data_IF_198035345495
#
_entry.id   IF_198035345495
#
_cell.length_a   1.000
_cell.length_b   1.000
_cell.length_c   1.000
_cell.angle_alpha   90.00
_cell.angle_beta   90.00
_cell.angle_gamma   90.00
#
_symmetry.space_group_name_H-M   'P 1'
#
loop_
_entity.id
_entity.type
_entity.pdbx_description
1 polymer ?
#
# COMPACT_ATOMS: atom_id res chain seq x y z
N UNK A 1 -30.02 -34.41 11.77
CA UNK A 1 -30.04 -33.01 11.95
C UNK A 1 -28.68 -32.36 12.44
N UNK A 2 -27.66 -33.11 12.56
CA UNK A 2 -26.24 -32.31 12.86
C UNK A 2 -25.39 -32.20 11.58
N UNK A 3 -25.65 -33.08 10.81
CA UNK A 3 -25.00 -33.01 9.33
C UNK A 3 -25.22 -31.13 8.97
N UNK A 4 -26.57 -31.41 8.75
CA UNK A 4 -26.96 -29.67 8.80
C UNK A 4 -26.20 -28.46 9.23
N UNK A 5 -25.80 -28.66 10.70
CA UNK A 5 -25.45 -27.85 11.29
C UNK A 5 -24.30 -27.95 10.83
N UNK A 6 -23.13 -28.64 10.82
CA UNK A 6 -21.47 -29.09 10.99
C UNK A 6 -21.64 -28.22 9.04
N UNK A 7 -22.41 -28.73 8.55
CA UNK A 7 -22.46 -28.30 6.73
C UNK A 7 -22.61 -26.51 7.31
N UNK A 8 -23.33 -25.72 7.50
CA UNK A 8 -23.86 -24.25 7.63
C UNK A 8 -22.63 -23.96 8.94
N UNK A 9 -22.45 -24.37 9.44
CA UNK A 9 -20.39 -24.04 10.67
C UNK A 9 -19.79 -23.60 9.16
N UNK A 10 -19.59 -24.68 9.02
CA UNK A 10 -18.40 -24.81 8.00
C UNK A 10 -18.04 -23.58 6.98
N UNK A 11 -19.39 -23.57 6.52
CA UNK A 11 -19.95 -22.40 5.00
C UNK A 11 -19.45 -21.00 5.95
N UNK A 12 -19.83 -21.26 7.31
CA UNK A 12 -19.92 -19.64 7.59
C UNK A 12 -18.62 -18.80 8.12
N UNK A 13 -17.88 -20.35 8.44
CA UNK A 13 -16.30 -20.34 9.09
C UNK A 13 -15.58 -19.76 7.68
N UNK A 14 -15.96 -20.44 6.53
CA UNK A 14 -14.87 -19.92 5.32
C UNK A 14 -15.19 -18.85 5.31
N UNK A 15 -16.86 -18.18 4.38
CA UNK A 15 -17.02 -17.00 4.71
C UNK A 15 -16.60 -16.06 5.45
N UNK A 16 -16.30 -16.40 6.72
CA UNK A 16 -15.90 -15.21 7.65
C UNK A 16 -14.31 -15.19 7.70
N UNK A 17 -13.40 -16.54 7.15
CA UNK A 17 -11.87 -16.52 6.83
C UNK A 17 -11.58 -15.62 5.14
N UNK A 18 -12.74 -15.21 4.48
CA UNK A 18 -12.56 -14.76 3.16
C UNK A 18 -12.83 -13.20 3.45
N UNK A 19 -13.58 -13.24 4.15
CA UNK A 19 -14.20 -11.25 4.72
C UNK A 19 -12.87 -10.73 5.33
N UNK A 20 -12.36 -11.83 6.42
CA UNK A 20 -11.33 -10.74 7.66
C UNK A 20 -10.57 -10.78 6.34
N UNK A 21 -9.75 -11.67 5.36
CA UNK A 21 -8.43 -11.70 4.66
C UNK A 21 -8.72 -10.40 3.90
N UNK A 22 -9.89 -10.55 3.20
CA UNK A 22 -10.39 -9.16 2.46
C UNK A 22 -10.53 -8.09 3.07
N UNK A 23 -11.03 -7.79 4.32
CA UNK A 23 -10.54 -7.12 5.24
C UNK A 23 -9.35 -6.34 5.65
N UNK A 24 -8.82 -7.23 5.61
CA UNK A 24 -6.83 -6.82 6.05
C UNK A 24 -6.33 -6.27 4.51
N UNK A 25 -6.71 -6.76 3.45
CA UNK A 25 -5.98 -6.32 2.45
C UNK A 25 -6.34 -4.73 2.06
N UNK A 26 -7.84 -4.37 2.71
CA UNK A 26 -8.33 -3.13 2.13
C UNK A 26 -8.09 -2.13 3.27
N UNK A 27 -7.84 -2.60 4.40
CA UNK A 27 -7.36 -1.99 5.59
C UNK A 27 -5.99 -1.18 5.16
N UNK A 28 -4.52 -2.47 4.27
CA UNK A 28 -3.79 -2.23 4.13
C UNK A 28 -3.63 -1.49 3.28
N UNK A 29 -4.21 -1.44 1.99
CA UNK A 29 -4.32 -0.23 0.80
C UNK A 29 -4.74 0.80 1.38
N UNK A 30 -6.06 1.14 2.33
CA UNK A 30 -6.26 2.15 3.03
C UNK A 30 -5.40 2.99 3.75
N UNK A 31 -4.20 2.45 4.59
CA UNK A 31 -3.34 2.91 5.65
C UNK A 31 -2.02 3.18 4.73
N UNK A 32 -1.45 2.63 3.40
CA UNK A 32 -0.92 3.01 2.95
C UNK A 32 -1.06 3.47 1.39
N UNK A 33 -1.20 2.86 0.22
CA UNK A 33 -1.61 3.35 -0.96
C UNK A 33 -2.59 4.69 -1.44
N UNK A 34 -3.59 4.30 0.29
CA UNK A 34 -4.14 5.91 -0.11
C UNK A 34 -4.33 6.60 1.22
N UNK A 35 -2.95 6.40 1.46
CA UNK A 35 -2.49 7.32 2.49
C UNK A 35 -1.08 8.17 1.76
N UNK A 36 -1.47 10.26 2.16
CA UNK A 36 -0.52 10.59 1.46
C UNK A 36 0.73 10.78 2.21
N UNK A 37 0.33 10.74 3.55
CA UNK A 37 1.91 10.75 4.35
C UNK A 37 2.65 9.76 4.11
N UNK A 38 1.75 8.17 3.88
CA UNK A 38 2.81 7.36 3.16
C UNK A 38 3.93 7.11 2.12
N UNK A 39 3.10 7.98 0.82
CA UNK A 39 3.39 8.07 0.04
C UNK A 39 4.45 8.81 -0.50
N UNK A 40 4.32 10.21 0.78
CA UNK A 40 5.34 11.10 1.06
C UNK A 40 6.84 10.41 1.16
N UNK A 41 6.48 9.98 2.47
CA UNK A 41 7.71 8.88 3.03
C UNK A 41 8.40 8.10 2.25
N UNK A 42 7.83 7.17 1.54
CA UNK A 42 8.30 6.35 0.87
C UNK A 42 8.63 7.26 -0.58
N UNK A 43 8.18 7.91 -0.92
CA UNK A 43 9.19 8.60 -2.01
C UNK A 43 10.35 9.20 -1.86
N UNK A 44 10.28 9.75 -0.22
CA UNK A 44 11.44 10.14 0.29
C UNK A 44 12.69 8.84 0.90
N UNK A 45 11.98 7.58 1.05
CA UNK A 45 13.17 6.77 0.90
C UNK A 45 13.38 6.04 -0.48
N UNK A 46 12.90 6.49 -1.72
CA UNK A 46 13.40 6.21 -2.52
C UNK A 46 14.37 7.10 -3.62
N UNK A 47 14.85 7.92 -2.64
CA UNK A 47 15.52 9.22 -3.11
C UNK A 47 15.22 9.42 -4.34
N UNK A 48 13.99 9.14 -4.67
CA UNK A 48 13.98 10.38 -6.28
C UNK A 48 14.35 11.63 -6.29
N UNK A 49 14.46 12.11 -5.60
CA UNK A 49 15.52 13.74 -5.78
C UNK A 49 16.73 13.31 -6.35
N UNK A 50 17.96 11.92 -5.25
CA UNK A 50 19.05 12.11 -5.70
C UNK A 50 18.82 11.28 -7.45
N UNK A 51 18.10 11.04 -8.01
CA UNK A 51 17.67 10.33 -9.33
C UNK A 51 17.53 11.49 -10.00
N UNK A 52 16.49 12.41 -9.79
CA UNK A 52 16.25 13.97 -10.59
C UNK A 52 17.88 14.42 -10.90
N UNK A 53 18.55 14.67 -9.39
CA UNK A 53 19.64 15.32 -9.21
C UNK A 53 20.65 14.53 -10.57
N UNK A 54 20.72 13.24 -9.99
CA UNK A 54 22.10 12.85 -11.11
C UNK A 54 21.69 12.98 -12.62
N UNK A 55 19.99 12.99 -12.92
CA UNK A 55 19.70 12.68 -14.10
C UNK A 55 20.17 15.06 -14.93
N UNK A 56 19.83 15.85 -13.87
CA UNK A 56 19.83 17.04 -14.11
C UNK A 56 21.84 17.40 -14.12
N UNK A 57 22.23 16.19 -13.50
CA UNK A 57 23.74 16.40 -13.54
C UNK A 57 24.24 15.70 -14.86
N UNK A 58 24.08 14.94 -14.87
CA UNK A 58 24.42 14.23 -16.18
C UNK A 58 23.90 14.78 -17.38
N UNK A 59 23.26 15.89 -17.32
CA UNK A 59 22.61 16.73 -18.70
C UNK A 59 23.58 17.63 -18.27
N UNK A 60 23.84 18.39 -17.64
CA UNK A 60 24.85 19.57 -17.20
C UNK A 60 26.49 19.11 -17.92
N UNK A 61 26.89 17.85 -17.51
CA UNK A 61 27.99 17.36 -17.68
C UNK A 61 27.95 17.00 -19.31
N UNK A 62 26.83 16.72 -19.87
CA UNK A 62 26.86 16.92 -21.57
C UNK A 62 27.00 18.02 -22.28
N UNK A 63 26.89 18.98 -21.58
CA UNK A 63 27.48 20.42 -21.99
C UNK A 63 28.62 21.20 -21.15
N UNK A 64 29.55 20.36 -20.59
CA UNK A 64 30.49 20.57 -20.00
C UNK A 64 30.84 21.02 -18.86
N UNK A 65 29.78 21.41 -18.15
CA UNK A 65 29.25 21.83 -17.04
C UNK A 65 29.23 20.70 -15.37
N UNK A 66 30.58 20.94 -15.35
CA UNK A 66 30.63 19.99 -14.14
C UNK A 66 30.11 20.93 -13.10
N UNK A 67 28.93 20.05 -11.99
CA UNK A 67 27.77 20.59 -11.01
C UNK A 67 29.09 20.59 -10.00
N UNK A 68 29.50 21.53 -9.63
CA UNK A 68 31.04 21.47 -8.83
C UNK A 68 30.76 21.63 -7.09
N UNK A 69 29.43 22.08 -6.67
CA UNK A 69 29.73 22.16 -4.94
C UNK A 69 27.56 21.10 -4.67
N UNK A 70 28.04 20.43 -3.54
CA UNK A 70 26.80 20.26 -3.01
C UNK A 70 26.35 21.19 -1.91
N UNK A 71 26.85 22.27 -1.92
CA UNK A 71 26.68 23.65 -1.25
C UNK A 71 25.17 23.77 -1.84
N UNK A 72 25.04 23.91 -3.43
CA UNK A 72 23.55 24.71 -3.98
C UNK A 72 22.66 23.47 -4.23
N UNK A 73 23.04 22.09 -4.05
CA UNK A 73 22.19 21.02 -4.29
C UNK A 73 21.24 21.26 -2.37
N UNK A 74 21.85 21.56 -1.49
CA UNK A 74 21.27 21.86 -0.06
C UNK A 74 20.07 22.89 0.24
N UNK A 75 19.91 24.03 -0.86
CA UNK A 75 18.91 24.69 -0.73
C UNK A 75 18.08 23.90 -2.00
N UNK A 76 17.79 23.25 -3.16
CA UNK A 76 17.58 22.61 -4.03
C UNK A 76 16.49 21.56 -3.30
N UNK A 77 17.03 20.51 -2.51
CA UNK A 77 15.96 19.25 -2.41
C UNK A 77 15.03 19.94 -1.62
N UNK A 78 14.79 20.77 -0.71
CA UNK A 78 13.99 21.45 0.00
C UNK A 78 13.11 21.99 -0.61
N UNK A 79 13.03 23.09 -1.83
CA UNK A 79 12.08 22.98 -2.88
C UNK A 79 11.48 22.38 -3.69
N UNK A 80 12.29 21.18 -4.03
CA UNK A 80 11.95 20.27 -5.29
C UNK A 80 10.65 19.12 -4.16
N UNK A 81 11.13 18.90 -2.92
CA UNK A 81 10.56 18.24 -1.27
C UNK A 81 9.03 19.23 -1.38
N UNK A 82 9.09 20.58 -1.77
CA UNK A 82 7.48 21.28 -1.46
C UNK A 82 7.08 20.76 -2.64
N UNK A 83 7.61 20.84 -3.47
CA UNK A 83 6.64 21.01 -5.39
C UNK A 83 6.06 19.53 -5.04
N UNK A 84 6.71 18.64 -4.82
CA UNK A 84 6.56 17.22 -5.25
C UNK A 84 4.96 16.74 -4.11
N UNK A 85 5.63 17.48 -2.88
CA UNK A 85 4.61 17.04 -1.26
C UNK A 85 3.36 17.97 -2.17
N UNK A 86 2.96 19.28 -2.74
CA UNK A 86 2.23 19.99 -2.93
C UNK A 86 1.74 18.89 -4.40
N UNK A 87 2.40 18.37 -5.64
CA UNK A 87 1.87 18.01 -6.91
C UNK A 87 1.09 16.08 -5.51
N UNK A 88 1.52 15.67 -4.78
CA UNK A 88 1.06 14.52 -4.12
C UNK A 88 -0.18 14.58 -3.45
N UNK A 89 0.15 15.90 -2.86
CA UNK A 89 -1.44 16.29 -2.01
C UNK A 89 -2.65 16.31 -2.84
N UNK A 90 -2.07 17.25 -4.03
CA UNK A 90 -3.35 17.19 -5.26
C UNK A 90 -3.52 16.44 -5.71
N UNK A 91 -3.25 15.33 -6.13
CA UNK A 91 -3.39 14.15 -6.42
C UNK A 91 -4.65 13.60 -5.72
N UNK A 92 -3.86 13.32 -4.28
CA UNK A 92 -4.52 12.69 -2.91
C UNK A 92 -6.57 13.58 -3.23
N UNK A 93 -6.39 14.66 -3.06
CA UNK A 93 -7.32 15.69 -2.94
C UNK A 93 -8.51 15.79 -4.26
N UNK A 94 -7.75 15.58 -5.34
CA UNK A 94 -8.25 15.61 -6.71
C UNK A 94 -9.53 14.01 -6.73
N UNK A 95 -8.36 12.82 -5.74
CA UNK A 95 -8.64 11.29 -6.28
C UNK A 95 -9.96 11.38 -4.90
N UNK A 96 -9.46 12.33 -3.62
CA UNK A 96 -10.90 12.24 -3.13
C UNK A 96 -12.25 12.94 -3.64
N UNK A 97 -12.37 13.92 -3.98
CA UNK A 97 -13.34 14.72 -5.14
C UNK A 97 -14.11 13.40 -5.86
N UNK A 98 -13.54 12.95 -6.74
CA UNK A 98 -13.45 11.91 -7.41
C UNK A 98 -13.95 12.71 -8.84
N UNK A 99 -12.96 13.30 -8.96
CA UNK A 99 -13.26 14.65 -10.85
C UNK A 99 -12.12 13.60 -11.55
N UNK A 100 -13.00 12.87 -12.07
CA UNK A 100 -12.74 12.32 -13.78
C UNK A 100 -11.92 13.28 -14.19
N UNK A 101 -10.51 13.11 -14.43
CA UNK A 101 -9.63 13.61 -15.46
C UNK A 101 -8.58 14.56 -14.52
N UNK A 102 -7.59 14.12 -14.00
CA UNK A 102 -6.77 14.24 -13.34
C UNK A 102 -5.43 14.96 -14.21
N UNK A 103 -5.35 16.25 -13.45
CA UNK A 103 -4.12 16.95 -14.84
C UNK A 103 -3.02 17.48 -13.30
N UNK A 104 -2.12 16.50 -13.38
CA UNK A 104 -1.06 16.83 -12.46
C UNK A 104 0.02 18.47 -13.17
N UNK A 105 -0.14 18.97 -12.85
CA UNK A 105 0.79 20.14 -13.00
C UNK A 105 2.29 20.00 -12.80
N UNK A 106 3.15 20.07 -13.58
CA UNK A 106 4.66 19.60 -13.41
C UNK A 106 5.51 20.97 -13.29
N UNK A 107 4.74 22.23 -13.82
CA UNK A 107 5.48 23.69 -13.56
C UNK A 107 6.52 24.03 -12.91
N UNK A 108 6.17 23.55 -11.00
CA UNK A 108 6.84 23.92 -10.03
C UNK A 108 8.12 22.82 -10.24
N UNK A 109 8.12 21.85 -10.32
CA UNK A 109 9.40 20.91 -10.70
C UNK A 109 9.75 21.57 -11.61
N UNK A 110 9.29 21.69 -12.59
CA UNK A 110 9.91 22.36 -13.97
C UNK A 110 11.05 23.14 -13.28
N UNK A 111 10.28 24.58 -13.26
CA UNK A 111 10.70 25.75 -12.33
C UNK A 111 12.20 25.80 -11.40
N UNK A 112 12.19 24.72 -10.34
CA UNK A 112 12.77 24.31 -9.58
C UNK A 112 13.68 23.82 -10.39
N UNK A 113 13.73 23.05 -11.36
CA UNK A 113 15.19 22.57 -12.00
C UNK A 113 15.60 23.88 -13.21
N UNK A 114 15.34 24.62 -13.12
CA UNK A 114 15.36 25.74 -14.22
C UNK A 114 16.39 26.77 -13.41
N UNK A 115 15.51 27.22 -12.15
CA UNK A 115 16.36 27.84 -11.20
C UNK A 115 17.63 27.47 -10.82
N UNK A 116 17.62 26.18 -10.72
CA UNK A 116 19.19 24.94 -10.13
C UNK A 116 20.04 25.37 -11.01
N UNK A 117 19.76 25.21 -12.40
CA UNK A 117 20.58 25.21 -13.60
C UNK A 117 20.88 26.94 -13.92
N UNK A 118 20.36 27.38 -13.39
CA UNK A 118 20.31 28.73 -13.61
C UNK A 118 21.81 29.13 -13.00
N UNK A 119 21.58 28.98 -11.38
CA UNK A 119 22.34 29.23 -10.32
C UNK A 119 23.75 28.57 -10.44
N UNK A 120 23.81 27.58 -11.14
CA UNK A 120 24.78 27.00 -11.47
C UNK A 120 25.68 27.44 -12.45
N UNK A 121 24.98 27.66 -13.61
CA UNK A 121 25.40 28.69 -14.65
C UNK A 121 25.98 29.81 -14.06
N UNK A 122 25.69 30.79 -13.44
CA UNK A 122 25.70 32.01 -12.37
C UNK A 122 26.88 31.71 -11.59
N UNK A 123 27.04 30.77 -10.87
CA UNK A 123 28.12 29.95 -10.15
C UNK A 123 29.71 29.61 -10.89
N UNK A 124 29.74 29.50 -11.98
CA UNK A 124 31.08 28.68 -12.96
C UNK A 124 31.69 30.23 -12.97
N UNK A 125 33.12 30.27 -12.49
CA UNK A 125 33.98 31.12 -13.37
C UNK A 125 34.00 30.92 -14.68
N UNK A 126 34.25 31.62 -15.52
CA UNK A 126 34.15 31.97 -17.20
C UNK A 126 34.88 30.45 -17.37
N UNK A 127 33.70 29.22 -17.98
CA UNK A 127 33.96 28.22 -18.59
C UNK A 127 35.52 28.47 -19.17
N UNK A 128 35.85 27.60 -19.27
CA UNK A 128 37.59 27.66 -20.20
C UNK A 128 37.32 27.08 -21.73
N UNK A 129 37.50 27.97 -22.78
CA UNK A 129 36.64 27.81 -23.87
C UNK A 129 35.95 28.32 -24.69
N UNK A 130 34.58 29.23 -23.52
CA UNK A 130 33.05 29.69 -23.98
C UNK A 130 33.64 30.96 -24.04
N UNK A 131 33.68 31.89 -25.21
CA UNK A 131 33.88 33.37 -24.94
C UNK A 131 32.26 33.99 -24.80
N UNK A 132 32.42 34.65 -23.51
CA UNK A 132 31.39 34.60 -22.90
C UNK A 132 29.58 35.50 -23.72
N UNK A 133 29.55 35.48 -24.44
CA UNK A 133 28.61 35.48 -25.50
C UNK A 133 27.29 34.16 -25.35
N UNK A 134 27.83 33.03 -24.97
CA UNK A 134 27.63 31.82 -25.03
C UNK A 134 26.67 31.25 -24.20
N UNK A 135 26.78 31.86 -22.99
CA UNK A 135 26.04 31.18 -21.73
C UNK A 135 24.84 31.32 -21.82
N UNK A 136 24.25 32.61 -22.03
CA UNK A 136 22.95 32.29 -22.31
C UNK A 136 21.97 31.49 -23.88
N UNK A 137 22.78 31.16 -25.10
CA UNK A 137 22.31 30.31 -25.63
C UNK A 137 22.75 28.61 -24.73
N UNK A 138 23.34 28.57 -24.46
CA UNK A 138 23.53 27.25 -23.64
C UNK A 138 22.64 27.00 -22.59
N UNK A 139 22.20 28.23 -21.92
CA UNK A 139 20.96 28.14 -20.68
C UNK A 139 19.68 27.83 -21.37
N UNK A 140 19.77 28.63 -22.52
CA UNK A 140 18.12 28.12 -23.26
C UNK A 140 18.09 27.02 -24.17
N UNK A 141 19.07 26.20 -24.35
CA UNK A 141 19.48 25.39 -24.84
C UNK A 141 19.37 23.90 -23.73
N UNK A 142 19.37 24.34 -22.51
CA UNK A 142 19.22 23.47 -21.30
C UNK A 142 17.69 23.37 -20.99
N UNK A 143 17.44 24.90 -20.88
CA UNK A 143 16.02 25.19 -20.16
C UNK A 143 14.36 24.24 -21.54
N UNK A 144 15.28 24.53 -23.07
CA UNK A 144 14.74 23.60 -23.88
C UNK A 144 14.82 21.84 -24.09
N UNK A 145 15.52 21.38 -23.57
CA UNK A 145 15.79 19.95 -22.84
C UNK A 145 15.05 19.60 -21.80
N UNK A 146 14.45 20.26 -21.12
CA UNK A 146 14.17 19.77 -19.97
C UNK A 146 12.76 20.57 -20.83
N UNK A 147 12.71 21.21 -20.74
CA UNK A 147 11.38 21.37 -21.29
C UNK A 147 10.67 20.53 -22.19
N UNK A 148 11.24 19.81 -23.20
CA UNK A 148 11.23 18.71 -23.63
C UNK A 148 11.17 17.71 -23.36
N UNK A 149 11.74 17.21 -22.14
CA UNK A 149 11.88 16.18 -21.32
C UNK A 149 10.51 15.80 -20.52
N UNK A 150 10.13 17.09 -20.00
CA UNK A 150 9.00 17.28 -18.68
C UNK A 150 7.87 17.89 -19.08
N UNK A 151 6.60 17.44 -19.52
CA UNK A 151 5.31 18.19 -20.27
C UNK A 151 4.76 19.41 -18.87
N UNK A 152 4.73 20.12 -19.01
CA UNK A 152 4.18 21.78 -17.97
C UNK A 152 2.98 20.80 -17.25
N UNK A 153 1.78 20.31 -18.36
CA UNK A 153 0.44 19.21 -17.59
C UNK A 153 0.93 17.85 -18.08
N UNK A 154 0.90 17.02 -17.17
CA UNK A 154 0.91 15.71 -17.68
C UNK A 154 -0.87 14.95 -17.06
N UNK A 155 -1.60 15.32 -18.06
CA UNK A 155 -2.68 14.61 -18.46
C UNK A 155 -2.94 13.24 -18.26
N UNK A 156 -3.02 12.62 -16.88
CA UNK A 156 -3.08 10.77 -16.70
C UNK A 156 -4.30 10.46 -17.77
N UNK A 157 -3.60 10.18 -18.89
CA UNK A 157 -4.73 9.26 -19.55
C UNK A 157 -4.02 7.94 -20.11
N UNK A 158 -4.86 7.14 -20.67
CA UNK A 158 -5.04 5.53 -20.35
C UNK A 158 -3.47 5.30 -21.24
N UNK A 159 -3.20 6.37 -22.28
CA UNK A 159 -2.11 6.37 -23.55
C UNK A 159 -0.20 6.14 -22.56
N UNK A 160 -0.33 7.44 -21.26
CA UNK A 160 0.42 7.22 -20.57
C UNK A 160 1.37 6.08 -19.88
N UNK A 161 0.18 5.03 -19.35
CA UNK A 161 0.51 3.74 -18.54
C UNK A 161 0.63 2.80 -19.80
N UNK A 162 0.68 2.78 -21.29
CA UNK A 162 1.24 1.69 -21.66
C UNK A 162 0.76 0.72 -22.04
N UNK A 163 0.08 0.55 -20.98
CA UNK A 163 -0.84 -1.16 -20.70
C UNK A 163 -2.26 -1.25 -21.51
N UNK A 164 -2.18 -1.02 -22.81
CA UNK A 164 -2.81 -1.01 -24.16
C UNK A 164 -4.23 -1.55 -24.00
N UNK A 165 -4.90 -1.42 -23.10
CA UNK A 165 -6.47 -2.32 -23.22
C UNK A 165 -7.08 -1.88 -21.63
N UNK A 166 -6.72 -0.90 -20.66
CA UNK A 166 -7.48 -0.84 -19.42
C UNK A 166 -8.53 0.42 -19.49
N UNK A 167 -9.74 0.07 -19.98
CA UNK A 167 -10.77 1.77 -19.52
C UNK A 167 -10.77 1.64 -18.12
N UNK A 168 -9.77 1.62 -17.28
CA UNK A 168 -10.30 2.26 -15.99
C UNK A 168 -9.32 3.15 -14.73
N UNK A 169 -8.86 3.96 -15.76
CA UNK A 169 -8.72 5.39 -15.22
C UNK A 169 -9.80 6.12 -14.56
N UNK A 170 -10.82 5.93 -14.90
CA UNK A 170 -12.56 6.34 -14.43
C UNK A 170 -12.50 5.68 -13.11
N UNK A 171 -11.65 4.03 -12.91
CA UNK A 171 -12.28 3.30 -11.97
C UNK A 171 -11.28 3.98 -10.89
N UNK A 172 -9.88 4.31 -10.98
CA UNK A 172 -8.84 4.55 -10.21
C UNK A 172 -9.88 5.86 -9.70
N UNK A 173 -9.69 6.57 -10.11
CA UNK A 173 -10.67 8.34 -9.09
C UNK A 173 -11.72 7.50 -8.44
N UNK A 174 -12.66 6.46 -8.72
CA UNK A 174 -13.68 5.82 -7.74
C UNK A 174 -12.80 5.08 -6.90
N UNK A 175 -11.90 4.68 -6.96
CA UNK A 175 -11.10 3.65 -6.07
C UNK A 175 -11.56 4.22 -4.62
N UNK A 176 -11.44 5.15 -4.17
CA UNK A 176 -11.05 5.87 -2.60
C UNK A 176 -12.29 5.32 -2.00
N UNK A 177 -13.60 5.75 -3.28
CA UNK A 177 -15.18 5.78 -2.83
C UNK A 177 -15.73 4.47 -2.56
N UNK A 178 -15.57 3.31 -3.58
CA UNK A 178 -14.82 2.04 -3.41
C UNK A 178 -14.61 1.51 -1.81
N UNK A 179 -12.94 1.97 -1.55
CA UNK A 179 -12.31 1.43 -0.68
C UNK A 179 -13.12 1.42 0.73
N UNK A 180 -13.56 2.75 1.27
CA UNK A 180 -14.41 3.41 2.08
C UNK A 180 -15.58 2.34 1.97
N UNK A 181 -16.18 2.66 0.77
CA UNK A 181 -17.58 1.44 1.03
C UNK A 181 -17.54 -0.05 1.56
N UNK A 182 -16.25 -0.40 0.32
CA UNK A 182 -16.34 -1.84 1.07
C UNK A 182 -15.76 -2.42 2.02
N UNK A 183 -14.90 -1.39 2.97
CA UNK A 183 -14.21 -1.47 3.87
C UNK A 183 -15.61 -1.68 5.23
N UNK A 184 -16.29 -0.39 4.87
CA UNK A 184 -17.61 -0.51 5.84
C UNK A 184 -18.28 -2.15 5.46
N UNK A 185 -18.96 -2.01 4.32
CA UNK A 185 -19.73 -3.18 3.93
C UNK A 185 -19.09 -4.24 4.60
N UNK A 186 -17.17 -5.03 4.32
CA UNK A 186 -17.10 -5.96 4.61
C UNK A 186 -16.89 -6.15 6.84
N UNK A 187 -16.40 -4.78 7.23
CA UNK A 187 -16.84 -4.54 8.60
C UNK A 187 -17.95 -5.27 8.55
N UNK A 188 -19.06 -4.83 8.32
CA UNK A 188 -20.68 -5.08 9.01
C UNK A 188 -21.09 -6.75 8.51
N UNK A 189 -20.65 -7.33 7.62
CA UNK A 189 -20.73 -8.77 6.73
C UNK A 189 -19.74 -9.29 7.92
N UNK A 190 -18.66 -8.82 8.49
CA UNK A 190 -17.90 -9.65 9.35
C UNK A 190 -18.52 -9.86 10.39
N UNK A 191 -19.18 -8.84 11.14
CA UNK A 191 -20.22 -8.80 12.46
C UNK A 191 -21.37 -10.05 12.25
N UNK A 192 -22.00 -9.54 10.49
CA UNK A 192 -23.44 -10.64 10.77
C UNK A 192 -22.87 -11.94 10.81
N UNK A 193 -22.08 -11.85 10.35
CA UNK A 193 -21.10 -13.60 9.98
C UNK A 193 -20.77 -14.08 11.29
N UNK A 194 -19.95 -13.10 12.35
CA UNK A 194 -20.00 -14.11 13.40
C UNK A 194 -21.28 -13.72 14.28
N UNK A 195 -22.15 -13.14 14.41
CA UNK A 195 -23.46 -13.16 14.90
C UNK A 195 -24.60 -14.73 14.02
N UNK A 196 -24.00 -14.81 13.07
CA UNK A 196 -25.29 -16.22 12.29
C UNK A 196 -24.15 -16.95 13.14
N UNK A 197 -23.12 -17.44 13.00
CA UNK A 197 -22.57 -18.29 13.77
C UNK A 197 -22.85 -18.93 15.15
N UNK A 198 -22.69 -17.26 16.22
CA UNK A 198 -23.48 -17.88 17.14
C UNK A 198 -25.05 -18.25 17.09
N UNK A 199 -25.70 -17.73 16.21
CA UNK A 199 -27.33 -17.89 16.26
C UNK A 199 -26.86 -19.76 15.99
N UNK A 200 -26.59 -20.33 15.00
CA UNK A 200 -26.26 -21.44 14.22
C UNK A 200 -25.78 -22.36 15.95
N UNK A 201 -25.01 -22.13 16.58
CA UNK A 201 -24.94 -22.61 17.70
C UNK A 201 -25.33 -22.20 18.92
N UNK A 202 -26.17 -21.68 18.86
CA UNK A 202 -26.74 -20.56 20.59
C UNK A 202 -26.70 -21.62 21.94
N UNK A 203 -26.72 -23.23 21.60
CA UNK A 203 -27.01 -24.02 22.86
C UNK A 203 -25.76 -24.30 23.14
N UNK A 204 -24.76 -23.75 22.69
CA UNK A 204 -23.33 -24.24 22.99
C UNK A 204 -21.87 -23.32 22.70
N UNK A 205 -21.80 -22.46 23.51
CA UNK A 205 -20.55 -21.78 23.59
C UNK A 205 -19.25 -22.17 23.65
N UNK A 206 -19.27 -23.95 23.84
CA UNK A 206 -17.98 -24.43 23.57
C UNK A 206 -16.92 -24.85 22.16
N UNK A 207 -18.19 -24.80 21.36
CA UNK A 207 -18.30 -24.91 20.32
C UNK A 207 -17.87 -23.76 19.05
N UNK A 208 -18.52 -22.47 19.33
CA UNK A 208 -18.38 -21.09 19.09
C UNK A 208 -16.87 -20.62 18.88
N UNK A 209 -16.32 -20.45 20.55
CA UNK A 209 -15.01 -20.34 20.53
C UNK A 209 -14.06 -20.79 20.02
N UNK A 210 -13.88 -21.84 19.59
CA UNK A 210 -13.34 -23.13 19.12
C UNK A 210 -12.77 -22.43 17.51
N UNK A 211 -14.49 -22.56 17.02
CA UNK A 211 -14.50 -22.23 15.79
C UNK A 211 -14.10 -20.86 15.27
N UNK A 212 -13.98 -19.79 16.16
CA UNK A 212 -13.59 -18.37 16.02
C UNK A 212 -12.32 -18.17 16.05
N UNK A 213 -11.72 -19.04 17.20
CA UNK A 213 -10.42 -19.06 17.50
C UNK A 213 -9.85 -20.10 16.24
N UNK A 214 -10.59 -21.26 15.61
CA UNK A 214 -9.96 -21.23 14.11
C UNK A 214 -9.90 -20.48 12.92
N UNK A 215 -10.72 -20.11 13.30
CA UNK A 215 -10.47 -18.76 11.60
C UNK A 215 -9.94 -17.69 12.00
N UNK A 216 -9.90 -17.11 13.46
CA UNK A 216 -8.49 -15.94 13.67
C UNK A 216 -7.74 -16.55 13.50
N UNK A 217 -6.58 -17.46 13.86
CA UNK A 217 -5.41 -18.13 13.39
C UNK A 217 -5.52 -18.54 12.16
N UNK A 218 -6.19 -19.07 11.49
CA UNK A 218 -6.14 -19.32 9.96
C UNK A 218 -6.18 -18.04 9.40
N UNK A 219 -6.39 -17.11 9.44
CA UNK A 219 -6.65 -15.79 8.60
C UNK A 219 -5.16 -15.36 9.07
N UNK A 220 -5.07 -15.19 10.62
CA UNK A 220 -3.54 -14.83 11.31
C UNK A 220 -2.18 -15.62 10.66
N UNK A 221 -2.23 -16.28 10.68
CA UNK A 221 -1.27 -17.42 9.75
C UNK A 221 -1.10 -16.70 8.64
N UNK A 222 -2.34 -16.90 7.49
CA UNK A 222 -2.40 -16.28 6.43
C UNK A 222 -1.67 -14.79 6.07
N UNK A 223 -2.21 -14.20 6.72
CA UNK A 223 -1.48 -12.86 6.62
C UNK A 223 -0.12 -12.57 7.29
N UNK A 224 0.32 -13.98 8.28
CA UNK A 224 1.58 -13.30 8.63
C UNK A 224 2.59 -13.96 7.17
N UNK A 225 2.21 -15.27 6.73
CA UNK A 225 2.85 -16.13 5.95
C UNK A 225 2.99 -15.53 4.28
N UNK A 226 1.77 -14.88 3.88
CA UNK A 226 1.66 -14.02 2.80
C UNK A 226 2.97 -12.92 2.90
N UNK A 227 3.01 -12.41 3.75
CA UNK A 227 3.74 -10.86 4.46
C UNK A 227 5.34 -11.11 4.21
N UNK A 228 5.62 -12.54 5.08
CA UNK A 228 7.04 -12.82 4.70
C UNK A 228 7.46 -13.88 3.38
N UNK A 229 6.64 -14.29 2.93
CA UNK A 229 6.93 -15.33 1.76
C UNK A 229 7.40 -14.28 0.49
N UNK A 230 7.26 -13.44 0.66
CA UNK A 230 6.99 -12.07 -0.97
C UNK A 230 6.75 -12.74 -1.64
N UNK A 231 5.50 -13.49 -1.62
CA UNK A 231 4.58 -14.29 -2.87
C UNK A 231 4.03 -13.74 -3.24
N UNK A 232 3.41 -12.59 -2.73
CA UNK A 232 2.71 -11.01 -3.03
C UNK A 232 3.68 -10.36 -3.94
N UNK A 233 4.40 -10.54 -3.77
CA UNK A 233 5.71 -9.00 -4.53
C UNK A 233 5.83 -9.66 -5.60
N UNK A 234 6.52 -11.33 -5.55
CA UNK A 234 6.78 -12.24 -6.60
C UNK A 234 5.94 -11.90 -7.66
N UNK A 235 4.71 -12.28 -7.16
CA UNK A 235 3.52 -12.52 -8.19
C UNK A 235 2.75 -11.17 -9.10
N UNK A 236 2.53 -9.97 -7.92
CA UNK A 236 2.66 -8.74 -9.10
C UNK A 236 3.54 -8.19 -9.61
N UNK A 237 4.53 -8.20 -9.24
CA UNK A 237 6.22 -8.00 -10.02
C UNK A 237 6.55 -8.76 -10.82
N UNK A 238 5.84 -9.80 -10.53
CA UNK A 238 6.10 -10.74 -12.13
C UNK A 238 5.25 -10.90 -13.24
N UNK A 239 4.12 -9.75 -13.18
CA UNK A 239 3.16 -9.74 -13.88
C UNK A 239 3.37 -8.16 -14.35
N UNK A 240 3.49 -7.22 -13.82
CA UNK A 240 3.74 -5.62 -13.78
C UNK A 240 4.68 -5.41 -14.49
N UNK A 241 6.12 -6.08 -14.18
CA UNK A 241 7.35 -5.48 -14.83
C UNK A 241 7.73 -6.31 -15.90
N UNK A 242 7.80 -6.29 -17.13
CA UNK A 242 8.13 -6.70 -18.48
C UNK A 242 9.84 -6.01 -18.17
N UNK A 243 10.37 -7.16 -18.08
CA UNK A 243 12.01 -6.87 -18.11
C UNK A 243 12.10 -5.41 -18.76
N UNK A 244 12.28 -4.63 -18.17
CA UNK A 244 13.37 -3.53 -19.32
C UNK A 244 13.79 -2.95 -17.97
N UNK A 245 15.80 -2.80 -19.13
CA UNK A 245 16.54 -2.54 -18.20
C UNK A 245 16.81 -1.30 -17.44
N UNK A 246 15.95 -0.60 -17.50
CA UNK A 246 15.88 1.06 -17.10
C UNK A 246 15.17 0.63 -15.73
N UNK A 247 14.83 -0.31 -14.83
CA UNK A 247 13.70 -0.39 -13.34
C UNK A 247 14.79 -0.72 -13.01
N UNK A 248 16.24 -0.84 -13.44
CA UNK A 248 17.15 -2.23 -12.21
C UNK A 248 17.21 -1.27 -11.35
N UNK A 249 17.69 -0.20 -11.42
CA UNK A 249 17.68 0.76 -10.51
C UNK A 249 16.47 0.88 -9.44
N UNK A 250 15.27 0.95 -9.60
CA UNK A 250 14.43 1.20 -8.89
C UNK A 250 14.15 0.02 -7.74
N UNK A 251 14.56 -1.44 -8.48
CA UNK A 251 14.13 -2.57 -7.76
C UNK A 251 14.17 -2.74 -5.76
N UNK A 252 15.68 -2.13 -5.93
CA UNK A 252 15.84 -2.32 -4.19
C UNK A 252 14.72 -1.20 -3.24
N UNK A 253 14.62 -0.46 -4.03
CA UNK A 253 13.41 0.75 -3.50
C UNK A 253 12.15 0.17 -3.17
N UNK A 254 11.66 -0.49 -4.70
CA UNK A 254 10.65 -1.10 -4.70
C UNK A 254 10.27 -2.01 -3.60
N UNK A 255 11.08 -2.96 -3.58
CA UNK A 255 11.15 -4.10 -2.65
C UNK A 255 10.77 -3.18 -1.20
N UNK A 256 11.74 -2.50 -0.50
CA UNK A 256 10.99 -1.79 0.56
C UNK A 256 10.07 -1.46 0.87
N UNK A 257 9.75 -0.45 -0.39
CA UNK A 257 8.60 -0.09 -0.02
C UNK A 257 7.35 -0.76 -0.05
N UNK A 258 7.31 -2.45 -0.72
CA UNK A 258 6.33 -3.63 -0.64
C UNK A 258 6.27 -4.07 1.17
N UNK A 259 7.93 -4.28 1.48
CA UNK A 259 7.98 -4.78 2.67
C UNK A 259 7.62 -3.62 3.55
N UNK A 260 7.22 -2.06 3.64
CA UNK A 260 6.89 -1.33 4.35
C UNK A 260 5.24 -0.99 4.56
N UNK A 261 4.23 -1.52 3.27
CA UNK A 261 2.99 -1.25 2.66
C UNK A 261 2.56 -2.84 3.37
N UNK A 262 3.71 -4.04 3.63
CA UNK A 262 2.95 -5.08 4.23
C UNK A 262 2.90 -5.06 5.72
N UNK A 263 3.72 -3.84 6.35
CA UNK A 263 3.73 -3.51 7.77
C UNK A 263 2.40 -3.55 8.55
N UNK A 264 0.89 -3.06 8.17
CA UNK A 264 0.40 -2.92 8.68
C UNK A 264 -0.42 -4.46 8.35
N UNK A 265 -0.41 -5.07 7.35
CA UNK A 265 -0.91 -6.31 7.17
C UNK A 265 -0.31 -7.22 8.38
N UNK A 266 1.19 -7.05 8.55
CA UNK A 266 1.81 -7.85 9.50
C UNK A 266 1.39 -7.53 10.72
N UNK A 267 0.91 -6.42 11.42
CA UNK A 267 0.24 -5.77 12.70
C UNK A 267 -1.37 -6.50 12.93
N UNK A 268 -1.91 -6.73 11.78
CA UNK A 268 -3.30 -7.46 11.93
C UNK A 268 -3.27 -8.60 12.29
N UNK A 269 -2.37 -8.86 11.22
CA UNK A 269 -1.77 -10.38 11.59
C UNK A 269 -1.36 -11.37 12.55
N UNK A 270 -0.58 -10.59 13.56
CA UNK A 270 -0.60 -10.52 14.96
C UNK A 270 -1.52 -10.81 15.62
N UNK A 271 -2.58 -9.38 15.39
CA UNK A 271 -3.58 -9.14 16.51
C UNK A 271 -4.79 -10.69 16.18
N UNK A 272 -4.86 -10.73 15.40
CA UNK A 272 -5.76 -11.89 14.60
C UNK A 272 -5.39 -13.36 15.18
N UNK A 273 -4.01 -13.87 15.46
CA UNK A 273 -3.10 -14.52 16.19
C UNK A 273 -3.15 -14.35 17.66
N UNK A 274 -2.86 -13.68 17.92
CA UNK A 274 -3.18 -13.00 20.04
C UNK A 274 -4.46 -13.63 20.35
N UNK A 275 -5.28 -12.41 19.50
CA UNK A 275 -6.77 -13.29 19.58
C UNK A 275 -7.31 -14.56 19.46
N UNK A 276 -7.29 -15.41 18.58
CA UNK A 276 -7.69 -16.46 17.54
C UNK A 276 -6.44 -17.49 19.08
N UNK A 277 -5.27 -17.21 19.23
CA UNK A 277 -5.00 -18.44 20.71
C UNK A 277 -5.91 -17.84 22.11
N UNK A 278 -5.87 -16.84 22.56
CA UNK A 278 -6.97 -16.11 23.47
C UNK A 278 -7.92 -16.77 23.76
N UNK A 279 -8.91 -17.01 22.25
CA UNK A 279 -10.31 -17.65 22.34
C UNK A 279 -9.73 -19.50 22.61
N UNK A 280 -8.63 -19.42 21.70
CA UNK A 280 -8.53 -21.09 21.75
C UNK A 280 -8.17 -21.81 23.06
N UNK A 281 -7.93 -20.67 23.91
CA UNK A 281 -7.34 -21.04 25.48
C UNK A 281 -8.76 -21.21 26.63
N UNK A 282 -9.17 -19.80 26.26
CA UNK A 282 -11.11 -19.75 26.47
C UNK A 282 -11.61 -21.07 26.69
N UNK A 283 -12.09 -21.26 25.45
CA UNK A 283 -12.76 -22.57 24.73
C UNK A 283 -11.98 -23.78 25.53
N UNK A 284 -10.74 -23.71 25.95
CA UNK A 284 -10.24 -25.30 26.86
C UNK A 284 -10.51 -24.99 28.54
N UNK A 285 -10.78 -23.49 28.91
CA UNK A 285 -10.88 -23.57 30.10
C UNK A 285 -12.38 -23.94 30.44
N UNK A 286 -13.21 -23.62 29.30
CA UNK A 286 -14.37 -23.80 29.94
C UNK A 286 -14.82 -25.56 30.20
N UNK A 287 -14.75 -26.01 30.96
CA UNK A 287 -14.90 -27.02 31.06
C UNK A 287 -16.45 -27.75 31.32
N UNK A 288 -16.98 -28.18 30.77
CA UNK A 288 -18.54 -28.80 30.61
C UNK A 288 -18.58 -29.13 31.97
N UNK A 289 -19.49 -28.54 32.66
CA UNK A 289 -20.07 -29.24 34.37
C UNK A 289 -19.96 -30.30 33.97
N UNK A 290 -19.59 -31.63 34.87
CA UNK A 290 -19.73 -32.81 34.72
C UNK A 290 -21.61 -33.01 35.44
N UNK A 291 -22.07 -33.98 34.07
CA UNK A 291 -23.55 -34.25 34.47
C UNK A 291 -23.37 -35.19 35.63
N UNK A 292 -22.76 -35.13 36.79
CA UNK A 292 -22.84 -35.89 37.85
C UNK A 292 -24.09 -35.79 38.44
N UNK A 293 -25.19 -36.94 37.86
CA UNK A 293 -26.55 -36.87 38.31
C UNK A 293 -27.03 -38.05 37.92
N UNK A 294 -26.15 -39.25 37.34
CA UNK A 294 -27.03 -40.18 37.40
C UNK A 294 -26.69 -41.95 37.94
N UNK A 295 -25.96 -42.03 39.03
CA UNK A 295 -25.61 -43.07 39.64
C UNK A 295 -26.05 -43.27 40.68
N UNK A 296 -27.13 -42.35 41.62
CA UNK A 296 -27.75 -42.60 42.71
C UNK A 296 -28.71 -43.34 43.10
N UNK A 297 -30.00 -43.78 41.39
CA UNK A 297 -30.66 -43.97 41.60
C UNK A 297 -31.27 -45.65 41.71
N UNK A 298 -30.26 -46.91 41.53
CA UNK A 298 -30.77 -47.92 41.93
C UNK A 298 -29.77 -49.22 43.10
N UNK A 299 -29.50 -48.40 44.08
CA UNK A 299 -29.10 -49.18 44.98
C UNK A 299 -30.20 -49.00 46.35
N UNK A 300 -31.53 -50.37 46.22
CA UNK A 300 -32.09 -49.44 47.29
C UNK A 300 -33.84 -50.72 46.89
N UNK A 301 -33.26 -51.91 46.82
CA UNK A 301 -34.53 -53.39 46.73
C UNK A 301 -34.06 -54.00 47.42
N UNK A 302 -34.43 -54.04 49.37
CA UNK A 302 -34.19 -55.46 49.88
C UNK A 302 -34.94 -56.67 49.09
N UNK A 303 -34.11 -57.81 49.29
CA UNK A 303 -35.53 -58.98 48.81
C UNK A 303 -36.22 -59.32 50.18
N UNK A 304 -37.24 -59.68 49.41
CA UNK A 304 -38.47 -60.31 50.84
C UNK A 304 -38.29 -61.59 50.77
#
# INVERSE_FOLDING_TARGET
MDGVKQFFSGLFCLALISVLSLLGIVITLNLTLLNPDFTLTALKEFDVYTLMTKQVESLLEGYGVSASDEASFAEFEPRFEQEVEAIVRSIYDSLHKGESGMIITLTGIKEVMKDYVAREMSSLPELPGVIGGDIEAVVSRIYSDIDGMMPDKVLLDESVFGLGTIPHLDLISRVPGYIRTVHQTLAVLGIVLVLSLCLVHWWQPKPIVRALGIVFLTVGVGCVASSFTGLVGNVLFGSLLAPSTTYMQLQPGLLRLFSDMLKPMRLYGFGFLGAGFCLMIMSLLWRSVPTTSRIVATQGLPPA
#
